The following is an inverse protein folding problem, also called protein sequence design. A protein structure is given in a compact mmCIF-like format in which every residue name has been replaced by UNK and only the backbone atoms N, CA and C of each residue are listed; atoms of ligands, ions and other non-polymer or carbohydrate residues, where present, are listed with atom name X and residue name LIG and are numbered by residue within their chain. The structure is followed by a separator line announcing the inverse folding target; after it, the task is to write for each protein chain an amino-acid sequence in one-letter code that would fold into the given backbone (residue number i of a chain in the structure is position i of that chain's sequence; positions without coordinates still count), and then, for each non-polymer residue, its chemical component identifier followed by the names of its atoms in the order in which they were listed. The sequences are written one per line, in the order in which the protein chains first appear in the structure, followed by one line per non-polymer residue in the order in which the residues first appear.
data_IF_948541881632
#
_entry.id   IF_948541881632
#
_cell.length_a   1.000
_cell.length_b   1.000
_cell.length_c   1.000
_cell.angle_alpha   90.00
_cell.angle_beta   90.00
_cell.angle_gamma   90.00
#
_symmetry.space_group_name_H-M   'P 1'
#
loop_
_entity.id
_entity.type
_entity.pdbx_description
1 polymer ?
#
# COMPACT_ATOMS: atom_id res chain seq x y z
N UNK A 1 13.39 17.21 -17.52
CA UNK A 1 11.91 16.29 -16.65
C UNK A 1 11.95 15.13 -17.20
N UNK A 2 12.84 14.10 -18.83
CA UNK A 2 12.63 13.29 -18.85
C UNK A 2 13.20 12.31 -17.35
N UNK A 3 14.26 12.53 -17.07
CA UNK A 3 15.14 12.21 -15.70
C UNK A 3 14.53 11.72 -14.62
N UNK A 4 13.40 12.47 -14.36
CA UNK A 4 12.46 12.59 -13.05
C UNK A 4 11.58 11.57 -13.41
N UNK A 5 11.25 11.02 -14.54
CA UNK A 5 9.95 10.22 -14.93
C UNK A 5 10.74 9.07 -14.73
N UNK A 6 12.05 8.85 -15.37
CA UNK A 6 12.66 7.40 -15.47
C UNK A 6 13.23 7.31 -14.08
N UNK A 7 13.81 8.25 -13.05
CA UNK A 7 13.85 7.66 -11.96
C UNK A 7 12.40 7.44 -10.86
N UNK A 8 11.61 7.51 -10.88
CA UNK A 8 10.16 7.25 -10.75
C UNK A 8 9.56 5.45 -11.66
N UNK A 9 10.50 5.25 -12.21
CA UNK A 9 10.43 3.71 -12.77
C UNK A 9 10.94 2.84 -12.00
N UNK A 10 11.39 2.98 -10.61
CA UNK A 10 11.53 2.46 -9.75
C UNK A 10 10.07 1.04 -10.12
N UNK A 11 10.62 -0.13 -11.04
CA UNK A 11 9.72 -0.89 -11.14
C UNK A 11 9.18 -1.79 -9.93
N UNK A 12 8.21 -2.11 -9.76
CA UNK A 12 7.23 -3.04 -8.24
C UNK A 12 8.41 -4.57 -8.84
N UNK A 13 9.37 -4.44 -8.70
CA UNK A 13 10.27 -5.60 -9.07
C UNK A 13 10.51 -6.38 -8.24
N UNK A 14 10.04 -7.52 -7.95
CA UNK A 14 9.91 -8.47 -6.28
C UNK A 14 11.44 -8.46 -6.56
N UNK A 15 11.95 -7.91 -5.32
CA UNK A 15 13.54 -8.20 -4.81
C UNK A 15 13.50 -9.32 -4.03
N UNK A 16 13.46 -11.25 -4.99
CA UNK A 16 13.61 -11.98 -4.59
C UNK A 16 12.56 -12.91 -4.55
N UNK A 17 12.55 -14.19 -3.86
CA UNK A 17 11.66 -15.16 -3.20
C UNK A 17 10.45 -14.90 -1.88
N UNK A 18 10.79 -13.51 -0.97
CA UNK A 18 9.97 -12.97 -0.30
C UNK A 18 8.60 -13.32 -0.39
N UNK A 19 7.97 -13.44 0.62
CA UNK A 19 6.25 -13.36 0.44
C UNK A 19 5.74 -12.07 0.23
N UNK A 20 4.83 -12.17 -0.61
CA UNK A 20 4.32 -11.09 -1.58
C UNK A 20 3.72 -9.57 -0.33
N UNK A 21 3.53 -10.15 0.86
CA UNK A 21 2.81 -8.91 1.25
C UNK A 21 4.40 -8.40 1.72
N UNK A 22 5.36 -9.06 2.48
CA UNK A 22 6.95 -8.28 2.99
C UNK A 22 7.38 -7.67 1.26
N UNK A 23 7.24 -7.62 0.26
CA UNK A 23 7.63 -7.13 -1.12
C UNK A 23 6.75 -5.80 -0.98
N UNK A 24 5.68 -6.04 -1.33
CA UNK A 24 4.31 -4.44 -0.93
C UNK A 24 5.01 -3.81 0.40
N UNK A 25 5.20 -4.28 1.16
CA UNK A 25 5.48 -3.23 2.32
C UNK A 25 6.89 -2.69 2.14
N UNK A 26 8.11 -3.53 1.73
CA UNK A 26 9.26 -2.96 1.65
C UNK A 26 9.22 -2.12 -0.02
N UNK A 27 8.28 -1.93 -1.36
CA UNK A 27 8.09 -0.97 -1.89
C UNK A 27 7.38 0.12 -1.43
N UNK A 28 6.61 0.18 -0.61
CA UNK A 28 6.16 0.99 0.18
C UNK A 28 6.56 1.77 0.90
N UNK A 29 7.46 0.93 2.03
CA UNK A 29 8.43 2.09 2.62
C UNK A 29 9.01 2.93 1.79
N UNK A 30 10.25 2.10 0.67
CA UNK A 30 10.59 2.63 -0.16
C UNK A 30 10.28 4.45 -0.57
N UNK A 31 9.28 4.05 -1.20
CA UNK A 31 8.50 5.20 -2.32
C UNK A 31 8.47 6.18 -1.12
N UNK A 32 7.61 5.99 0.27
CA UNK A 32 6.72 6.90 1.42
C UNK A 32 8.26 7.73 1.99
N UNK A 33 9.82 6.81 2.02
CA UNK A 33 10.76 7.59 2.43
C UNK A 33 11.33 8.69 1.60
N UNK A 34 11.58 7.85 -0.17
CA UNK A 34 11.61 9.08 -1.35
C UNK A 34 10.85 9.93 -1.09
N UNK A 35 9.63 9.81 -0.88
CA UNK A 35 8.83 10.86 -0.91
C UNK A 35 8.81 11.91 0.10
N UNK A 36 9.00 11.12 1.71
CA UNK A 36 9.30 12.03 2.40
C UNK A 36 11.01 13.45 2.46
N UNK A 37 11.29 12.68 1.95
CA UNK A 37 13.06 13.08 1.48
C UNK A 37 13.07 14.12 0.26
N UNK A 38 12.00 14.16 -0.69
CA UNK A 38 11.50 15.01 -1.36
C UNK A 38 10.11 15.29 -1.64
N UNK A 39 9.85 16.65 -0.23
CA UNK A 39 8.71 16.81 -0.07
C UNK A 39 7.89 17.76 -0.87
N UNK A 40 9.22 18.14 -1.61
CA UNK A 40 8.38 19.76 -2.52
C UNK A 40 8.66 18.87 -3.86
N UNK A 41 9.05 18.02 -3.82
CA UNK A 41 9.13 17.14 -5.70
C UNK A 41 7.68 16.20 -5.37
N UNK A 42 7.19 15.38 -4.12
CA UNK A 42 6.35 14.74 -3.42
C UNK A 42 4.64 15.65 -3.91
N UNK A 43 4.64 16.68 -3.27
CA UNK A 43 3.44 17.28 -3.74
C UNK A 43 3.74 17.75 -4.78
N UNK A 44 4.84 18.25 -5.56
CA UNK A 44 4.04 18.59 -7.26
C UNK A 44 3.66 16.86 -8.39
N UNK A 45 3.68 15.94 -7.34
CA UNK A 45 3.62 14.44 -8.16
C UNK A 45 1.98 14.42 -7.82
N UNK A 46 2.07 14.42 -6.65
CA UNK A 46 0.82 13.43 -5.96
C UNK A 46 -0.40 14.47 -6.22
N UNK A 47 -0.12 15.99 -6.16
CA UNK A 47 -0.84 16.78 -6.96
C UNK A 47 -0.88 17.59 -7.91
N UNK A 48 0.27 17.45 -8.85
CA UNK A 48 0.51 17.90 -9.98
C UNK A 48 0.10 16.95 -11.44
N UNK A 49 -0.55 15.44 -10.92
CA UNK A 49 -1.08 14.83 -11.85
C UNK A 49 -2.75 15.79 -11.59
N UNK A 50 -3.25 16.37 -11.18
CA UNK A 50 -3.89 17.50 -11.23
C UNK A 50 -3.63 19.34 -11.78
N UNK A 51 -2.17 18.78 -12.23
CA UNK A 51 -1.72 20.02 -12.85
C UNK A 51 -2.37 20.08 -14.38
N UNK A 52 -2.37 21.18 -15.18
CA UNK A 52 -3.05 21.63 -16.50
C UNK A 52 -2.10 20.87 -17.37
N UNK A 53 -1.42 20.08 -17.24
CA UNK A 53 -0.31 19.63 -18.76
C UNK A 53 -0.94 18.25 -19.11
N UNK A 54 -1.75 17.95 -20.05
CA UNK A 54 -2.23 16.67 -20.57
C UNK A 54 -1.48 15.39 -20.26
N UNK A 55 -0.11 15.95 -21.06
CA UNK A 55 0.89 14.30 -21.33
C UNK A 55 1.54 14.75 -20.22
N UNK A 56 1.77 15.40 -19.17
CA UNK A 56 2.32 14.69 -17.99
C UNK A 56 1.53 13.82 -16.95
N UNK A 57 -0.05 14.20 -17.31
CA UNK A 57 -0.79 13.41 -16.45
C UNK A 57 -1.02 12.11 -17.19
N UNK A 58 -0.81 11.31 -18.23
CA UNK A 58 -0.91 10.33 -18.93
C UNK A 58 0.18 9.69 -18.40
N UNK A 59 1.26 10.11 -18.63
CA UNK A 59 2.67 9.91 -17.80
C UNK A 59 2.18 9.14 -16.43
N UNK A 60 2.18 9.80 -15.60
CA UNK A 60 1.51 9.17 -14.70
C UNK A 60 0.94 7.79 -14.12
N UNK A 61 -0.65 8.56 -15.00
CA UNK A 61 -1.72 7.67 -15.23
C UNK A 61 -1.06 6.21 -15.52
N UNK A 62 -0.33 6.12 -16.50
CA UNK A 62 0.63 4.72 -17.29
C UNK A 62 1.35 4.37 -16.09
N UNK A 63 1.90 4.88 -15.67
CA UNK A 63 3.00 4.21 -14.34
C UNK A 63 2.05 4.09 -13.05
N UNK A 64 0.94 4.53 -12.36
CA UNK A 64 0.17 3.67 -11.44
C UNK A 64 -0.92 2.72 -12.09
N UNK A 65 -0.81 2.76 -13.72
CA UNK A 65 -1.79 1.36 -14.04
C UNK A 65 -0.59 0.00 -14.29
N UNK A 66 0.46 0.26 -14.29
CA UNK A 66 1.74 -0.39 -14.14
C UNK A 66 1.74 -1.29 -13.12
N UNK A 67 1.81 -0.18 -11.72
CA UNK A 67 1.60 -0.74 -10.52
C UNK A 67 1.01 -1.31 -10.23
N UNK A 68 -0.58 -1.00 -10.51
CA UNK A 68 -1.88 -1.98 -10.84
C UNK A 68 -1.68 -3.34 -11.22
N UNK A 69 -0.67 -3.43 -12.26
CA UNK A 69 -0.52 -4.65 -13.02
C UNK A 69 0.25 -5.77 -12.15
N UNK A 70 1.16 -5.07 -12.33
CA UNK A 70 2.58 -5.78 -11.44
C UNK A 70 1.85 -6.48 -10.00
N UNK A 71 1.24 -5.73 -9.12
CA UNK A 71 0.70 -6.09 -8.01
C UNK A 71 -0.40 -7.10 -8.11
N UNK A 72 -1.33 -6.69 -8.70
CA UNK A 72 -2.11 -8.24 -9.18
C UNK A 72 -1.63 -9.28 -9.89
N UNK A 73 -0.38 -9.51 -10.95
CA UNK A 73 0.18 -10.26 -11.16
C UNK A 73 0.57 -10.65 -9.78
N UNK A 74 0.70 -10.22 -9.32
CA UNK A 74 2.56 -10.62 -8.27
C UNK A 74 0.99 -11.29 -6.99
N UNK A 75 -0.03 -10.85 -6.86
CA UNK A 75 -1.14 -11.65 -6.02
C UNK A 75 -1.95 -12.84 -6.93
N UNK A 76 -1.42 -13.01 -8.25
CA UNK A 76 -2.25 -14.44 -8.88
C UNK A 76 -3.31 -13.67 -9.32
N UNK A 77 -3.52 -13.02 -9.15
CA UNK A 77 -5.24 -11.72 -9.59
C UNK A 77 -5.47 -11.43 -11.25
N UNK A 78 -6.20 -11.20 -11.70
CA UNK A 78 -6.29 -10.86 -13.14
C UNK A 78 -6.35 -9.41 -13.05
N UNK A 79 -5.06 -8.79 -13.88
CA UNK A 79 -5.42 -7.42 -13.91
C UNK A 79 -6.31 -6.75 -14.74
N UNK A 80 -6.75 -7.42 -15.91
CA UNK A 80 -7.70 -6.87 -16.83
C UNK A 80 -9.23 -7.10 -16.18
N UNK A 81 -9.56 -7.66 -15.51
CA UNK A 81 -10.90 -7.88 -14.59
C UNK A 81 -11.53 -6.64 -14.65
N UNK A 82 -12.59 -6.44 -15.21
CA UNK A 82 -12.99 -4.63 -15.05
C UNK A 82 -13.46 -4.32 -13.20
N UNK A 83 -13.27 -5.01 -12.61
CA UNK A 83 -13.88 -4.69 -10.85
C UNK A 83 -12.29 -4.33 -9.87
N UNK A 84 -11.41 -5.56 -10.28
CA UNK A 84 -10.29 -5.00 -10.11
C UNK A 84 -9.45 -4.13 -10.38
N UNK A 85 -9.62 -3.98 -12.03
CA UNK A 85 -9.15 -2.33 -12.47
C UNK A 85 -10.22 -1.43 -11.92
N UNK A 86 -11.41 -1.14 -12.16
CA UNK A 86 -11.95 -0.19 -10.64
C UNK A 86 -11.23 0.09 -10.19
N UNK A 87 -10.87 -0.80 -8.85
CA UNK A 87 -10.59 -0.67 -7.21
C UNK A 87 -9.20 -0.89 -7.43
N UNK A 88 -8.53 -1.32 -8.10
CA UNK A 88 -7.01 -0.75 -8.06
C UNK A 88 -7.24 0.88 -8.11
N UNK A 89 -7.69 1.24 -9.17
CA UNK A 89 -7.38 3.03 -9.46
C UNK A 89 -8.08 3.95 -8.27
N UNK A 90 -9.18 3.38 -7.31
CA UNK A 90 -9.59 3.88 -6.36
C UNK A 90 -8.82 3.65 -5.25
N UNK A 91 -8.09 2.91 -5.28
CA UNK A 91 -6.90 2.37 -4.37
C UNK A 91 -5.46 3.30 -4.19
N UNK A 92 -5.49 2.92 -5.53
CA UNK A 92 -4.14 4.12 -6.24
C UNK A 92 -4.45 5.86 -5.70
N UNK A 93 -5.83 6.36 -6.17
CA UNK A 93 -6.14 7.84 -5.80
C UNK A 93 -6.21 8.05 -4.12
N UNK A 94 -6.10 7.04 -3.35
CA UNK A 94 -6.79 7.06 -1.91
C UNK A 94 -5.18 6.73 -1.21
N UNK A 95 -4.20 6.26 -1.70
CA UNK A 95 -2.90 6.57 -1.70
C UNK A 95 -2.13 7.27 -1.85
N UNK A 96 -2.63 7.81 -3.16
CA UNK A 96 -1.96 9.33 -3.25
C UNK A 96 -2.50 10.52 -2.43
N UNK A 97 -3.58 10.43 -1.94
CA UNK A 97 -4.37 11.40 -0.93
C UNK A 97 -3.83 11.24 0.03
N UNK A 98 -4.23 10.47 0.93
CA UNK A 98 -3.62 9.81 2.18
C UNK A 98 -2.37 10.00 2.62
N UNK A 99 -1.23 10.13 1.10
CA UNK A 99 0.31 10.63 1.13
C UNK A 99 0.69 12.01 1.19
N UNK A 100 0.03 12.60 0.14
CA UNK A 100 0.17 13.90 0.45
C UNK A 100 -0.65 14.40 1.94
N UNK A 101 -1.35 13.67 2.35
CA UNK A 101 -1.95 14.82 3.95
C UNK A 101 -1.04 13.96 4.86
N UNK A 102 -0.60 13.23 4.97
CA UNK A 102 0.51 12.71 5.52
C UNK A 102 1.74 13.16 5.62
N UNK A 103 2.57 14.07 4.25
CA UNK A 103 3.23 14.70 3.86
C UNK A 103 3.02 16.22 4.07
N UNK A 104 2.18 16.67 4.42
CA UNK A 104 1.60 17.78 5.21
C UNK A 104 1.12 18.26 6.52
N UNK A 105 0.87 17.09 7.18
CA UNK A 105 0.80 17.04 8.50
C UNK A 105 1.59 17.47 9.39
N UNK A 106 1.08 18.14 10.46
CA UNK A 106 1.91 18.02 11.59
C UNK A 106 2.22 17.12 12.49
N UNK A 107 1.35 15.81 12.43
CA UNK A 107 1.25 14.57 13.07
C UNK A 107 2.07 13.63 13.34
N UNK A 108 2.78 13.30 14.04
CA UNK A 108 3.83 12.83 14.04
C UNK A 108 3.59 11.24 13.54
N UNK A 109 2.80 10.72 12.83
CA UNK A 109 3.09 9.11 12.06
C UNK A 109 4.02 9.02 11.27
N UNK A 110 4.62 7.99 11.88
CA UNK A 110 5.68 7.50 11.07
C UNK A 110 5.77 6.74 9.23
N UNK A 111 6.56 6.73 9.27
CA UNK A 111 6.58 5.76 7.60
C UNK A 111 5.72 4.18 7.81
N UNK A 112 6.43 3.38 8.76
CA UNK A 112 5.91 2.52 9.35
C UNK A 112 4.45 2.53 9.17
N UNK A 113 4.04 3.08 9.92
CA UNK A 113 2.40 3.49 10.28
C UNK A 113 1.55 3.55 9.13
N UNK A 114 1.79 4.62 8.28
CA UNK A 114 1.76 4.81 6.78
C UNK A 114 2.15 3.90 5.91
N UNK A 115 2.69 2.87 6.26
CA UNK A 115 2.86 1.35 5.47
C UNK A 115 1.64 0.48 5.77
N UNK A 116 1.53 0.32 6.97
CA UNK A 116 0.08 -0.84 7.57
C UNK A 116 -1.38 0.04 6.69
N UNK A 117 -1.44 1.51 6.86
CA UNK A 117 -2.25 1.97 6.60
C UNK A 117 -2.83 1.72 5.19
N UNK A 118 -1.66 1.99 4.14
CA UNK A 118 -1.72 1.82 2.95
C UNK A 118 -2.38 0.35 2.71
N UNK A 119 -1.46 -0.98 3.22
CA UNK A 119 -1.53 -2.31 3.42
C UNK A 119 -2.97 -2.61 3.26
N UNK A 120 -3.87 -1.48 4.18
CA UNK A 120 -5.04 -2.05 4.37
C UNK A 120 -5.76 -1.55 3.45
N UNK A 121 -5.86 -0.30 2.81
CA UNK A 121 -6.25 -0.09 1.97
C UNK A 121 -5.94 -0.75 0.31
N UNK A 122 -5.05 -1.52 0.24
CA UNK A 122 -4.73 -2.58 -1.01
C UNK A 122 -5.80 -3.85 -0.46
N UNK A 123 -5.69 -4.45 0.62
CA UNK A 123 -6.55 -5.82 1.20
C UNK A 123 -8.25 -5.25 0.67
N UNK A 124 -8.46 -3.95 1.35
CA UNK A 124 -9.98 -3.10 1.12
C UNK A 124 -10.11 -3.23 -0.63
N UNK A 125 -9.29 -2.91 -1.61
CA UNK A 125 -9.54 -2.98 -2.88
C UNK A 125 -9.72 -4.30 -3.38
N UNK A 126 -8.98 -5.30 -3.18
CA UNK A 126 -8.89 -6.73 -3.56
C UNK A 126 -10.75 -7.45 -3.15
N UNK A 127 -10.42 -7.09 -1.27
CA UNK A 127 -12.19 -7.97 -0.95
C UNK A 127 -13.29 -7.09 -1.73
N UNK A 128 -13.11 -5.71 -1.99
CA UNK A 128 -13.73 -4.45 -2.66
C UNK A 128 -14.95 -5.39 -4.36
N UNK A 129 -13.19 -5.22 -4.87
CA UNK A 129 -13.23 -5.88 -6.51
C UNK A 129 -14.22 -7.74 -6.02
N UNK A 130 -13.91 -8.38 -5.41
CA UNK A 130 -14.62 -9.45 -5.39
C UNK A 130 -15.96 -9.55 -5.16
N UNK A 131 -16.88 -8.61 -4.24
CA UNK A 131 -17.75 -7.88 -4.21
C UNK A 131 -18.44 -7.25 -5.15
N UNK A 132 -17.61 -6.93 -5.93
CA UNK A 132 -18.66 -6.48 -7.16
C UNK A 132 -18.76 -7.56 -8.69
N UNK A 133 -17.69 -8.34 -8.15
CA UNK A 133 -17.23 -9.64 -9.45
C UNK A 133 -16.94 -10.86 -8.51
N UNK A 134 -18.17 -11.54 -8.16
CA UNK A 134 -17.98 -12.55 -7.39
C UNK A 134 -17.34 -13.85 -8.05
N UNK A 135 -16.57 -13.82 -9.21
CA UNK A 135 -16.28 -14.60 -9.77
C UNK A 135 -14.47 -14.62 -9.53
N UNK A 136 -14.28 -13.72 -8.89
CA UNK A 136 -12.44 -13.27 -8.62
C UNK A 136 -12.29 -14.04 -7.14
N UNK A 137 -11.49 -14.75 -7.45
CA UNK A 137 -10.79 -15.54 -5.78
C UNK A 137 -10.03 -14.89 -5.63
N UNK A 138 -10.75 -14.01 -4.91
CA UNK A 138 -9.34 -13.19 -4.14
C UNK A 138 -9.38 -13.99 -2.65
N UNK A 139 -9.59 -15.04 -2.12
CA UNK A 139 -9.15 -15.76 -0.98
C UNK A 139 -7.56 -15.94 -0.91
N UNK A 140 -6.95 -16.11 -1.67
CA UNK A 140 -5.64 -16.85 -1.85
C UNK A 140 -4.37 -15.54 -1.54
N UNK A 141 -4.97 -14.54 -2.75
CA UNK A 141 -4.59 -13.13 -2.54
C UNK A 141 -4.85 -12.44 -0.96
N UNK A 142 -6.22 -12.69 -0.37
CA UNK A 142 -5.83 -11.91 0.88
C UNK A 142 -5.04 -12.42 1.90
N UNK A 143 -5.11 -14.25 1.48
CA UNK A 143 -3.99 -14.83 2.71
C UNK A 143 -2.59 -14.32 2.90
N UNK A 144 -2.56 -14.12 1.52
CA UNK A 144 -1.43 -13.67 0.74
C UNK A 144 -0.72 -12.33 1.28
N UNK A 145 -1.59 -11.56 1.51
CA UNK A 145 -1.80 -9.94 2.00
C UNK A 145 -2.05 -9.82 3.81
N UNK A 146 -2.63 -11.16 4.13
CA UNK A 146 -2.62 -11.24 6.08
C UNK A 146 -1.45 -10.68 6.48
N UNK A 147 -1.52 -10.24 7.99
CA UNK A 147 -0.76 -10.58 8.89
C UNK A 147 -0.74 -11.81 9.61
N UNK A 148 0.05 -12.75 8.88
CA UNK A 148 0.36 -14.07 10.07
C UNK A 148 0.86 -13.55 11.67
N UNK A 149 0.96 -12.26 11.89
CA UNK A 149 1.51 -11.80 13.26
C UNK A 149 0.28 -11.79 14.30
N UNK A 150 -0.91 -11.22 13.74
CA UNK A 150 -1.96 -10.82 14.99
C UNK A 150 -2.67 -12.39 15.46
N UNK A 151 -1.98 -13.84 15.11
CA UNK A 151 -2.08 -14.96 15.86
C UNK A 151 -1.69 -15.32 17.21
N UNK A 152 -0.31 -14.09 17.28
CA UNK A 152 0.52 -14.87 18.62
C UNK A 152 0.71 -13.65 19.85
N UNK A 153 -0.70 -12.64 19.48
CA UNK A 153 -0.22 -11.71 20.63
C UNK A 153 -1.52 -11.68 21.19
N UNK A 154 -2.75 -12.95 20.81
CA UNK A 154 -3.64 -13.74 21.72
C UNK A 154 -3.43 -14.64 22.48
N UNK A 155 -2.27 -14.98 22.67
CA UNK A 155 -1.82 -16.75 23.65
C UNK A 155 -1.04 -15.75 24.63
N UNK A 156 -0.37 -14.59 25.06
CA UNK A 156 -0.23 -14.34 26.30
C UNK A 156 -1.58 -13.95 27.32
N UNK A 157 -1.64 -14.85 27.76
CA UNK A 157 -2.64 -15.05 29.14
C UNK A 157 -2.17 -13.99 30.19
N UNK A 158 -3.02 -13.60 30.98
CA UNK A 158 -2.82 -12.52 32.28
C UNK A 158 -1.85 -12.97 33.29
N UNK A 159 -0.54 -11.78 33.02
CA UNK A 159 0.43 -11.99 34.05
C UNK A 159 -0.69 -12.38 35.29
N UNK A 160 0.02 -13.24 36.07
CA UNK A 160 -0.20 -13.66 37.60
C UNK A 160 0.20 -12.21 38.10
N UNK A 161 -1.17 -11.75 39.26
CA UNK A 161 -1.42 -10.50 40.22
C UNK A 161 -0.79 -10.64 41.42
N UNK A 162 0.72 -10.29 41.72
CA UNK A 162 1.43 -9.97 42.53
C UNK A 162 0.56 -9.15 43.42
N UNK A 163 -0.35 -9.46 44.70
CA UNK A 163 -1.17 -9.21 45.48
C UNK A 163 -1.51 -10.26 46.65
N UNK A 164 -1.08 -9.43 47.73
CA UNK A 164 -1.59 -9.84 48.89
C UNK A 164 -0.77 -11.36 49.37
N UNK A 165 -0.76 -11.18 50.23
CA UNK A 165 -0.36 -10.67 51.90
C UNK A 165 -0.87 -12.39 53.13
N UNK A 166 -0.22 -12.94 53.77
CA UNK A 166 -0.74 -13.44 54.32
C UNK A 166 0.60 -13.99 55.60
N UNK A 167 0.58 -13.96 56.84
CA UNK A 167 0.99 -14.68 57.98
C UNK A 167 2.17 -15.39 58.05
N UNK A 168 2.95 -14.80 58.86
CA UNK A 168 3.28 -15.62 60.24
C UNK A 168 3.93 -14.34 60.91
#
# INVERSE_FOLDING_TARGET
MHETAEQMRVPFTPAGDGNPREHLRAALTAHLRYLAHHRGLARRLILGGRGTDPAVREVFEAARWDAIKAAAQFLGLDAENAALRLMGRAAVAALDEATAQWLDSEHDFTVEVMVEALMQLIVSAVRSASVIDPTIEAGAALDLLADNTTGRLTERGPSPHLGQAGES
#
